data_IF_687314747977
#
_entry.id   IF_687314747977
#
_cell.length_a   1.000
_cell.length_b   1.000
_cell.length_c   1.000
_cell.angle_alpha   90.00
_cell.angle_beta   90.00
_cell.angle_gamma   90.00
#
_symmetry.space_group_name_H-M   'P 1'
#
loop_
_entity.id
_entity.type
_entity.pdbx_description
1 polymer ?
#
# COMPACT_ATOMS: atom_id res chain seq x y z
N UNK A 1 2.46 8.02 -0.76
CA UNK A 1 2.17 8.44 0.03
C UNK A 1 2.73 8.85 1.13
N UNK A 2 2.55 7.51 2.11
CA UNK A 2 3.05 7.32 3.41
C UNK A 2 4.82 7.47 3.00
N UNK A 3 4.96 6.49 2.22
CA UNK A 3 6.61 6.40 2.21
C UNK A 3 7.06 6.68 0.98
N UNK A 4 7.67 8.16 0.36
CA UNK A 4 7.38 8.56 -0.92
C UNK A 4 8.70 7.89 -1.66
N UNK A 5 9.62 8.08 -0.84
CA UNK A 5 10.94 7.24 -1.62
C UNK A 5 11.15 5.56 -1.45
N UNK A 6 9.58 4.95 -1.00
CA UNK A 6 9.47 3.52 -0.67
C UNK A 6 10.28 2.59 -0.11
N UNK A 7 10.89 3.64 1.03
CA UNK A 7 11.98 3.07 2.08
C UNK A 7 11.05 3.45 3.47
N UNK A 8 11.38 2.77 4.53
CA UNK A 8 10.91 3.58 5.93
C UNK A 8 12.04 4.71 6.29
N UNK A 9 12.88 4.79 5.76
CA UNK A 9 14.03 6.29 5.79
C UNK A 9 13.55 7.27 5.63
N UNK A 10 12.19 7.40 5.04
CA UNK A 10 11.61 8.12 4.72
C UNK A 10 10.09 8.30 4.66
N UNK A 11 9.75 8.65 5.86
CA UNK A 11 8.38 8.58 6.38
C UNK A 11 7.61 10.09 6.22
N UNK A 12 6.65 10.20 5.62
CA UNK A 12 5.87 11.61 5.22
C UNK A 12 4.49 11.58 6.89
N UNK A 13 5.00 12.06 7.29
CA UNK A 13 3.94 12.44 8.78
C UNK A 13 2.92 13.12 8.39
N UNK A 14 2.63 13.96 7.19
CA UNK A 14 1.43 14.65 6.92
C UNK A 14 0.24 13.33 6.14
N UNK A 15 1.17 12.19 5.52
CA UNK A 15 0.45 11.08 5.11
C UNK A 15 -0.32 10.38 6.59
N UNK A 16 1.04 9.85 7.35
CA UNK A 16 0.81 9.40 8.59
C UNK A 16 -0.46 10.09 9.61
N UNK A 17 -0.84 11.09 9.40
CA UNK A 17 -1.67 12.03 10.24
C UNK A 17 -2.80 11.98 9.30
N UNK A 18 -2.79 12.00 8.40
CA UNK A 18 -4.17 11.69 7.61
C UNK A 18 -5.09 10.57 8.07
N UNK A 19 -3.96 9.58 7.86
CA UNK A 19 -4.90 7.99 7.53
C UNK A 19 -4.86 7.74 9.55
N UNK A 20 -4.25 8.27 10.50
CA UNK A 20 -4.75 8.56 11.92
C UNK A 20 -6.46 9.18 11.96
N UNK A 21 -6.17 10.08 11.57
CA UNK A 21 -7.10 11.20 11.51
C UNK A 21 -9.08 10.38 10.93
N UNK A 22 -8.36 9.79 9.43
CA UNK A 22 -9.22 8.85 9.18
C UNK A 22 -9.65 8.05 9.80
N UNK A 23 -8.61 7.01 10.55
CA UNK A 23 -8.78 6.00 11.39
C UNK A 23 -9.57 6.16 12.59
N UNK A 24 -9.33 7.21 13.34
CA UNK A 24 -9.71 7.62 14.33
C UNK A 24 -11.35 8.10 14.15
N UNK A 25 -11.35 9.00 13.16
CA UNK A 25 -12.97 9.72 12.58
C UNK A 25 -14.05 8.39 12.42
N UNK A 26 -13.79 7.00 11.51
CA UNK A 26 -14.32 6.04 11.12
C UNK A 26 -14.76 5.00 12.62
N UNK A 27 -13.61 5.19 13.43
CA UNK A 27 -14.17 4.20 14.56
C UNK A 27 -14.94 5.36 15.77
N UNK A 28 -15.15 6.59 15.36
CA UNK A 28 -15.58 7.89 16.39
C UNK A 28 -16.99 7.31 15.98
N UNK A 29 -17.30 7.24 14.65
CA UNK A 29 -18.83 6.83 14.28
C UNK A 29 -19.43 4.93 13.63
N UNK A 30 -18.44 4.40 14.80
CA UNK A 30 -18.81 2.76 14.48
C UNK A 30 -18.60 2.30 13.36
N UNK A 31 -17.73 2.79 12.65
CA UNK A 31 -17.20 1.80 11.28
C UNK A 31 -16.05 1.41 12.02
N UNK A 32 -16.25 0.03 11.42
CA UNK A 32 -15.07 -0.94 11.56
C UNK A 32 -14.06 -0.87 10.33
N UNK A 33 -13.02 -0.54 10.53
CA UNK A 33 -12.08 -0.36 9.36
C UNK A 33 -11.48 -1.26 9.10
N UNK A 34 -11.43 -1.90 7.39
CA UNK A 34 -10.94 -2.66 6.56
C UNK A 34 -9.85 -1.82 6.19
N UNK A 35 -8.64 -2.39 6.12
CA UNK A 35 -7.72 -1.63 5.27
C UNK A 35 -6.98 -2.41 4.10
N UNK A 36 -7.16 -1.82 2.86
CA UNK A 36 -6.09 -2.95 1.78
C UNK A 36 -4.69 -2.21 1.98
N UNK A 37 -3.79 -2.83 1.58
CA UNK A 37 -1.98 -2.51 1.66
C UNK A 37 -1.73 -1.74 -0.03
N UNK A 38 -2.35 -2.30 -0.72
CA UNK A 38 -2.56 -2.19 -2.23
C UNK A 38 -3.09 -2.39 -2.94
N UNK A 39 -3.50 -1.00 -3.72
CA UNK A 39 -4.34 -1.49 -4.71
C UNK A 39 -4.16 -0.53 -5.81
N UNK A 40 -3.14 -1.26 -6.88
CA UNK A 40 -2.95 -1.56 -8.07
C UNK A 40 -2.12 0.10 -8.15
N UNK A 41 -1.51 0.49 -6.92
CA UNK A 41 -0.95 1.93 -7.00
C UNK A 41 0.32 1.85 -6.70
N UNK A 42 1.43 1.25 -7.31
CA UNK A 42 2.60 0.71 -7.15
C UNK A 42 3.48 1.94 -7.30
N UNK A 43 4.25 2.25 -6.26
CA UNK A 43 5.26 3.57 -6.46
C UNK A 43 6.48 3.47 -7.61
N UNK A 44 6.31 4.79 -8.57
CA UNK A 44 6.97 4.67 -10.03
C UNK A 44 8.19 4.36 -9.47
N UNK A 45 9.06 4.52 -8.18
CA UNK A 45 10.78 4.02 -7.78
C UNK A 45 10.64 2.54 -7.98
N UNK A 46 9.83 1.68 -7.75
CA UNK A 46 9.79 0.18 -7.93
C UNK A 46 9.58 -0.24 -9.24
N UNK A 47 8.56 0.52 -9.94
CA UNK A 47 8.51 0.14 -11.28
C UNK A 47 9.82 0.34 -12.31
N UNK A 48 10.35 1.67 -11.98
CA UNK A 48 11.18 2.00 -12.62
C UNK A 48 12.98 0.81 -12.49
N UNK A 49 12.75 0.42 -10.96
CA UNK A 49 13.86 -1.22 -10.86
C UNK A 49 12.76 -2.08 -11.43
N UNK A 50 11.74 -2.22 -12.07
CA UNK A 50 11.16 -3.67 -13.01
C UNK A 50 9.88 -4.14 -12.56
N UNK A 51 9.60 -3.49 -11.34
CA UNK A 51 7.81 -3.33 -10.71
C UNK A 51 7.97 -5.05 -10.31
N UNK A 52 6.81 -5.57 -10.32
CA UNK A 52 6.32 -6.85 -10.00
C UNK A 52 6.92 -7.77 -10.68
N UNK A 53 7.99 -7.57 -11.43
CA UNK A 53 9.12 -8.53 -12.34
C UNK A 53 10.21 -8.94 -11.36
N UNK A 54 10.51 -7.62 -10.50
CA UNK A 54 11.62 -7.52 -10.10
C UNK A 54 11.35 -8.24 -8.66
N UNK A 55 12.23 -9.83 -8.11
CA UNK A 55 11.98 -10.64 -6.76
C UNK A 55 12.40 -9.48 -5.65
N UNK A 56 13.24 -8.21 -5.93
CA UNK A 56 13.25 -7.38 -5.09
C UNK A 56 11.72 -7.02 -3.71
N UNK A 57 10.74 -6.81 -5.20
CA UNK A 57 9.60 -6.36 -4.77
C UNK A 57 8.77 -6.78 -3.38
N UNK A 58 9.31 -8.16 -2.90
CA UNK A 58 9.01 -9.13 -1.85
C UNK A 58 9.01 -8.39 -0.88
N UNK A 59 10.62 -7.58 -0.84
CA UNK A 59 11.28 -7.37 0.79
C UNK A 59 10.85 -6.14 0.71
N UNK A 60 10.66 -4.96 -0.37
CA UNK A 60 10.07 -3.36 -0.36
C UNK A 60 8.70 -3.89 0.42
N UNK A 61 7.46 -4.76 -0.49
CA UNK A 61 6.22 -4.70 0.13
C UNK A 61 6.04 -5.40 1.13
N UNK A 62 6.92 -6.19 2.01
CA UNK A 62 6.95 -6.31 3.15
C UNK A 62 7.56 -5.44 4.25
N UNK A 63 8.37 -4.40 4.07
CA UNK A 63 8.92 -3.57 4.86
C UNK A 63 7.53 -2.26 4.77
N UNK A 64 6.96 -1.99 3.88
CA UNK A 64 5.80 -1.02 4.24
C UNK A 64 4.71 -1.90 4.71
N UNK A 65 4.16 -3.03 4.49
CA UNK A 65 3.50 -3.42 5.08
C UNK A 65 3.35 -3.79 6.72
N UNK A 66 4.83 -3.91 6.94
CA UNK A 66 5.67 -3.51 8.15
C UNK A 66 5.10 -2.46 8.98
N UNK A 67 5.74 -1.46 8.41
CA UNK A 67 5.43 -0.01 9.02
C UNK A 67 4.23 0.18 9.17
N UNK A 68 3.48 -0.46 8.14
CA UNK A 68 1.58 -0.03 7.96
C UNK A 68 0.87 -0.31 9.22
N UNK A 69 1.23 -1.60 9.39
CA UNK A 69 0.61 -2.98 10.92
C UNK A 69 1.42 -2.56 11.81
N UNK A 70 2.68 -1.92 12.02
CA UNK A 70 3.06 -1.06 13.86
C UNK A 70 2.58 -0.21 13.73
N UNK A 71 2.63 1.05 12.83
CA UNK A 71 2.17 2.34 12.44
C UNK A 71 0.16 2.06 12.74
N UNK A 72 -0.57 1.52 12.37
CA UNK A 72 -2.33 1.45 12.67
C UNK A 72 -2.27 0.32 13.00
N UNK A 73 -1.72 -0.70 13.37
CA UNK A 73 -2.20 -1.95 13.97
C UNK A 73 -3.21 -1.68 15.02
N UNK A 74 -3.17 -0.96 16.24
CA UNK A 74 -3.89 -0.93 17.19
C UNK A 74 -5.11 -0.56 16.49
N UNK A 75 -5.29 0.36 15.70
CA UNK A 75 -6.37 1.18 14.56
C UNK A 75 -7.05 -0.13 13.96
N UNK A 76 -6.70 -1.05 13.74
CA UNK A 76 -7.03 -1.62 12.64
C UNK A 76 -7.10 -3.23 12.79
N UNK A 77 -8.22 -3.78 12.91
CA UNK A 77 -8.19 -5.26 12.88
C UNK A 77 -8.54 -6.07 11.21
N UNK A 78 -9.13 -5.45 10.18
CA UNK A 78 -9.04 -6.17 9.28
C UNK A 78 -8.36 -5.70 8.25
N UNK A 79 -6.91 -6.68 7.40
CA UNK A 79 -6.16 -6.48 6.16
C UNK A 79 -6.43 -6.97 5.12
N UNK A 80 -6.39 -6.61 3.67
CA UNK A 80 -6.47 -7.12 2.93
C UNK A 80 -4.45 -6.60 2.52
N UNK A 81 -3.89 -7.56 1.87
CA UNK A 81 -2.87 -7.55 1.57
C UNK A 81 -2.68 -6.59 -0.18
N UNK A 82 -2.88 -7.22 -1.49
CA UNK A 82 -3.54 -7.23 -2.45
C UNK A 82 -5.08 -7.06 -2.80
N UNK A 83 -5.49 -6.16 -3.06
CA UNK A 83 -6.63 -6.06 -4.31
C UNK A 83 -6.44 -6.83 -5.40
N UNK A 84 -7.66 -7.88 -5.77
CA UNK A 84 -7.60 -8.43 -6.81
C UNK A 84 -6.14 -8.33 -7.38
N UNK A 85 -5.36 -9.34 -7.38
CA UNK A 85 -3.61 -9.47 -8.09
C UNK A 85 -3.73 -9.80 -9.53
N UNK A 86 -4.97 -10.70 -10.07
CA UNK A 86 -4.58 -11.17 -11.01
C UNK A 86 -5.23 -9.93 -11.98
N UNK A 87 -5.78 -8.82 -11.61
CA UNK A 87 -6.21 -7.66 -12.77
C UNK A 87 -5.17 -7.50 -13.11
N UNK A 88 -4.24 -6.60 -12.04
CA UNK A 88 -3.44 -5.72 -12.40
C UNK A 88 -1.94 -6.58 -13.05
N UNK A 89 -1.92 -7.73 -12.91
CA UNK A 89 -1.20 -8.81 -13.91
C UNK A 89 -2.08 -9.15 -15.19
N UNK A 90 -2.90 -9.24 -15.70
CA UNK A 90 -3.42 -9.44 -16.78
C UNK A 90 -3.62 -8.34 -17.83
N UNK A 91 -4.06 -7.27 -16.71
CA UNK A 91 -4.54 -5.79 -17.44
C UNK A 91 -3.55 -4.67 -17.49
N UNK A 92 -2.64 -5.05 -16.94
CA UNK A 92 -1.47 -4.18 -16.22
C UNK A 92 0.05 -4.86 -17.17
N UNK A 93 0.55 -6.08 -16.75
CA UNK A 93 1.38 -7.24 -17.64
C UNK A 93 1.47 -7.40 -19.04
N UNK A 94 0.13 -8.13 -19.28
CA UNK A 94 -0.38 -9.10 -20.10
C UNK A 94 -0.71 -8.07 -21.73
N UNK A 95 -1.99 -6.91 -21.21
CA UNK A 95 -2.33 -6.37 -21.06
C UNK A 95 -2.36 -4.78 -21.34
N UNK A 96 -2.63 -3.72 -21.37
CA UNK A 96 -2.41 -2.43 -21.81
C UNK A 96 -3.47 -1.39 -21.39
N UNK A 97 -4.31 -2.11 -20.29
CA UNK A 97 -5.57 -1.43 -20.06
C UNK A 97 -5.47 -0.91 -18.60
N UNK A 98 -4.63 -1.18 -18.09
CA UNK A 98 -4.30 -0.54 -16.66
C UNK A 98 -2.16 -0.51 -16.20
N UNK A 99 -1.75 0.86 -16.00
CA UNK A 99 -0.27 0.90 -15.20
C UNK A 99 0.00 -0.90 -14.58
N UNK A 100 1.23 -1.35 -15.29
CA UNK A 100 2.59 -0.33 -15.70
C UNK A 100 1.97 -0.08 -17.28
N UNK A 101 0.80 -0.94 -18.29
CA UNK A 101 1.08 -0.54 -19.54
C UNK A 101 1.21 -1.73 -20.29
#
# INVERSE_FOLDING_TARGET
RLLPTGGSDNVNAAGVEYYHNLINELKANGIEPLVTIHHWDLPQVYQDDGGWLNSKIQDRFLDFATFAFQEFGDGIKYWVLLNEPHIFCSFGYEGTNFAPG
#
